data_IF_943765546141
#
_entry.id   IF_943765546141
#
_cell.length_a   1.000
_cell.length_b   1.000
_cell.length_c   1.000
_cell.angle_alpha   90.00
_cell.angle_beta   90.00
_cell.angle_gamma   90.00
#
_symmetry.space_group_name_H-M   'P 1'
#
loop_
_entity.id
_entity.type
_entity.pdbx_description
1 polymer ?
#
# COMPACT_ATOMS: atom_id res chain seq x y z
N UNK A 1 -10.45 27.28 5.04
CA UNK A 1 -10.82 25.69 5.77
C UNK A 1 -9.98 25.08 6.05
N UNK A 2 -10.05 24.86 7.26
CA UNK A 2 -9.06 24.39 8.05
C UNK A 2 -9.46 22.12 6.80
N UNK A 3 -8.14 21.92 6.71
CA UNK A 3 -8.36 20.19 6.23
C UNK A 3 -8.49 19.35 7.36
N UNK A 4 -9.75 18.55 7.83
CA UNK A 4 -9.99 17.81 8.96
C UNK A 4 -9.15 16.53 8.19
N UNK A 5 -8.20 16.12 9.07
CA UNK A 5 -7.14 15.01 8.77
C UNK A 5 -8.52 13.91 9.44
N UNK A 6 -8.95 12.95 8.44
CA UNK A 6 -9.82 11.81 8.57
C UNK A 6 -8.95 10.35 8.69
N UNK A 7 -9.29 9.74 10.11
CA UNK A 7 -9.00 8.15 9.85
C UNK A 7 -9.66 7.53 10.14
N UNK A 8 -9.49 6.62 9.06
CA UNK A 8 -10.08 5.06 8.89
C UNK A 8 -9.86 3.59 9.34
N UNK A 9 -10.24 3.44 10.17
CA UNK A 9 -10.19 1.61 11.09
C UNK A 9 -10.52 0.90 10.14
N UNK A 10 -9.61 -0.13 9.91
CA UNK A 10 -10.42 -1.11 8.98
C UNK A 10 -9.97 -2.22 9.59
N UNK A 11 -11.37 -3.55 9.79
CA UNK A 11 -11.34 -4.52 10.03
C UNK A 11 -11.21 -5.45 9.01
N UNK A 12 -10.67 -6.84 9.44
CA UNK A 12 -10.57 -7.87 8.05
C UNK A 12 -11.35 -9.36 8.86
N UNK A 13 -12.27 -9.51 8.08
CA UNK A 13 -13.05 -10.43 8.34
C UNK A 13 -11.96 -11.76 7.72
N UNK A 14 -12.52 -12.99 9.36
CA UNK A 14 -11.79 -14.12 8.21
C UNK A 14 -12.74 -14.95 7.20
N UNK A 15 -11.39 -15.77 6.46
CA UNK A 15 -11.85 -16.35 5.13
C UNK A 15 -13.77 -17.16 5.14
N UNK A 16 -13.66 -17.52 5.72
CA UNK A 16 -15.30 -18.39 6.29
C UNK A 16 -16.31 -16.80 5.73
N UNK A 17 -16.62 -15.70 6.35
CA UNK A 17 -16.66 -14.98 5.52
C UNK A 17 -16.93 -14.51 4.02
N UNK A 18 -18.07 -14.68 3.34
CA UNK A 18 -18.62 -13.64 1.83
C UNK A 18 -19.44 -12.68 2.38
N UNK A 19 -19.39 -12.13 1.27
CA UNK A 19 -20.20 -10.95 1.33
C UNK A 19 -21.62 -10.83 1.91
N UNK A 20 -22.37 -11.75 1.22
CA UNK A 20 -23.69 -12.39 1.91
C UNK A 20 -23.62 -12.97 3.06
N UNK A 21 -22.54 -13.09 4.09
CA UNK A 21 -22.82 -13.78 5.17
C UNK A 21 -21.89 -12.75 6.57
N UNK A 22 -22.08 -11.78 6.07
CA UNK A 22 -20.86 -10.52 6.95
C UNK A 22 -21.75 -10.35 7.45
N UNK A 23 -22.18 -10.01 8.93
CA UNK A 23 -22.48 -9.63 9.67
C UNK A 23 -23.00 -8.07 9.67
N UNK A 24 -24.40 -7.40 9.19
CA UNK A 24 -24.46 -6.30 8.74
C UNK A 24 -24.13 -5.49 10.31
N UNK A 25 -23.46 -4.02 10.21
CA UNK A 25 -23.29 -3.39 11.02
C UNK A 25 -24.98 -2.44 11.30
N UNK A 26 -24.85 -2.53 12.71
CA UNK A 26 -25.91 -1.14 12.94
C UNK A 26 -25.97 -0.11 12.96
N UNK A 27 -24.87 0.51 12.71
CA UNK A 27 -24.56 2.07 12.25
C UNK A 27 -24.16 2.45 11.01
N UNK A 28 -24.77 3.86 10.94
CA UNK A 28 -24.02 4.45 9.57
C UNK A 28 -22.58 4.81 9.40
N UNK A 29 -21.74 4.61 10.44
CA UNK A 29 -20.03 5.28 10.44
C UNK A 29 -19.70 3.68 10.64
N UNK A 30 -19.93 2.71 10.50
CA UNK A 30 -19.04 1.44 9.59
C UNK A 30 -20.30 0.68 8.44
N UNK A 31 -19.16 0.57 7.20
CA UNK A 31 -19.59 0.25 6.25
C UNK A 31 -18.72 -0.88 5.66
N UNK A 32 -19.57 -1.55 4.95
CA UNK A 32 -18.60 -2.98 4.63
C UNK A 32 -18.31 -2.61 3.08
N UNK A 33 -16.82 -3.09 2.62
CA UNK A 33 -15.99 -2.79 1.58
C UNK A 33 -15.27 -3.99 1.32
N UNK A 34 -15.77 -4.55 -0.35
CA UNK A 34 -15.16 -6.06 -0.94
C UNK A 34 -13.38 -5.46 -1.09
N UNK A 35 -12.56 -6.14 -0.48
CA UNK A 35 -11.57 -5.54 -1.43
C UNK A 35 -11.00 -6.82 -2.64
N UNK A 36 -10.55 -6.10 -3.64
CA UNK A 36 -9.80 -6.43 -5.00
C UNK A 36 -8.61 -7.00 -4.31
N UNK A 37 -8.38 -8.31 -5.51
CA UNK A 37 -7.12 -8.30 -5.48
C UNK A 37 -6.11 -7.54 -5.93
N UNK A 38 -5.33 -6.82 -4.81
CA UNK A 38 -4.33 -5.91 -5.36
C UNK A 38 -2.55 -6.51 -4.76
N UNK A 39 -1.77 -5.71 -5.49
CA UNK A 39 -0.14 -5.53 -5.22
C UNK A 39 0.10 -4.66 -3.84
N UNK A 40 0.55 -4.87 -2.70
CA UNK A 40 1.32 -3.85 -1.78
C UNK A 40 2.49 -3.77 -1.82
N UNK A 41 2.87 -2.59 -1.87
CA UNK A 41 4.57 -2.53 -1.20
C UNK A 41 4.19 -2.29 0.54
N UNK A 42 4.91 -3.02 0.69
CA UNK A 42 5.03 -2.90 2.83
C UNK A 42 6.49 -2.60 3.33
N UNK A 43 6.85 -1.83 4.12
CA UNK A 43 7.60 -2.08 5.09
C UNK A 43 7.92 -2.35 6.30
N UNK A 44 8.29 -3.65 7.27
CA UNK A 44 8.18 -3.65 8.67
C UNK A 44 9.34 -3.03 8.95
N UNK A 45 8.91 -2.41 10.14
CA UNK A 45 9.99 -1.77 11.10
C UNK A 45 9.72 -1.86 12.77
N UNK A 46 10.49 -1.71 13.48
CA UNK A 46 10.43 -1.75 15.12
C UNK A 46 10.01 0.00 15.91
N UNK A 47 9.88 -0.13 17.12
CA UNK A 47 9.82 0.59 17.90
C UNK A 47 8.48 1.45 18.12
N UNK A 48 8.46 2.43 19.06
CA UNK A 48 7.28 3.07 18.74
C UNK A 48 6.16 4.02 18.37
N UNK A 49 5.06 4.05 18.60
CA UNK A 49 4.42 4.99 17.27
C UNK A 49 4.28 6.18 17.32
N UNK A 50 5.55 6.91 16.93
CA UNK A 50 5.81 8.48 16.91
C UNK A 50 5.55 8.99 15.75
N UNK A 51 5.16 9.73 15.08
CA UNK A 51 5.02 10.38 14.01
C UNK A 51 6.38 10.38 13.25
N UNK A 52 7.44 10.92 14.12
CA UNK A 52 8.78 10.69 13.31
C UNK A 52 9.45 9.06 13.03
N UNK A 53 8.90 8.01 13.47
CA UNK A 53 9.62 7.00 13.14
C UNK A 53 8.47 6.67 12.40
N UNK A 54 7.28 6.77 11.90
CA UNK A 54 6.28 6.76 10.90
C UNK A 54 6.77 7.07 9.27
N UNK A 55 7.41 8.71 9.74
CA UNK A 55 7.59 9.30 8.55
C UNK A 55 8.68 9.01 7.93
N UNK A 56 9.94 8.31 8.24
CA UNK A 56 11.04 7.83 8.51
C UNK A 56 11.06 6.87 7.91
N UNK A 57 10.29 5.60 7.74
CA UNK A 57 9.63 5.00 7.48
C UNK A 57 9.11 5.00 6.17
N UNK A 58 8.12 5.26 6.28
CA UNK A 58 7.28 5.86 4.86
C UNK A 58 8.07 6.63 3.42
N UNK A 59 9.16 7.57 4.22
CA UNK A 59 9.82 8.03 3.15
C UNK A 59 10.70 7.09 2.32
N UNK A 60 11.62 5.94 3.32
CA UNK A 60 12.24 4.79 3.12
C UNK A 60 11.30 3.83 1.87
N UNK A 61 10.45 3.96 2.35
CA UNK A 61 8.87 3.05 1.87
C UNK A 61 9.14 3.54 0.47
N UNK A 62 8.17 4.91 0.38
CA UNK A 62 7.90 5.51 -0.99
C UNK A 62 9.17 5.53 -1.98
N UNK A 63 10.41 5.68 -1.75
CA UNK A 63 11.97 6.26 -2.16
C UNK A 63 11.90 4.64 -3.02
N UNK A 64 11.56 3.40 -2.16
CA UNK A 64 11.98 1.94 -2.74
C UNK A 64 10.96 2.48 -3.71
N UNK A 65 9.67 2.18 -3.91
CA UNK A 65 8.90 2.08 -4.50
C UNK A 65 8.65 3.10 -5.95
N UNK A 66 9.73 4.15 -5.95
CA UNK A 66 9.68 5.16 -7.04
C UNK A 66 10.68 4.29 -7.65
N UNK A 67 12.47 4.30 -7.43
CA UNK A 67 13.01 3.45 -7.53
C UNK A 67 13.24 1.86 -8.20
N UNK A 68 12.35 1.37 -7.74
CA UNK A 68 11.42 0.21 -8.80
C UNK A 68 10.35 0.28 -9.44
N UNK A 69 10.07 1.60 -10.18
CA UNK A 69 9.30 2.20 -11.62
C UNK A 69 7.58 1.68 -10.54
N UNK A 70 7.20 1.39 -9.68
CA UNK A 70 5.76 1.69 -9.56
C UNK A 70 4.97 2.81 -8.46
N UNK A 71 4.04 2.69 -9.06
CA UNK A 71 2.96 4.05 -8.54
C UNK A 71 2.51 3.57 -7.80
N UNK A 72 2.22 4.45 -6.28
CA UNK A 72 0.88 4.31 -5.35
C UNK A 72 0.09 4.51 -5.59
N UNK A 73 -1.08 3.86 -5.50
CA UNK A 73 -2.60 3.92 -5.75
C UNK A 73 -3.38 4.14 -4.73
N UNK A 74 -3.26 4.46 -3.40
CA UNK A 74 -4.02 4.71 -2.44
C UNK A 74 -3.22 5.31 -1.19
N UNK A 75 -4.55 5.83 -0.03
CA UNK A 75 -3.77 6.01 0.93
C UNK A 75 -2.58 5.43 1.86
N UNK A 76 -2.09 6.13 2.67
CA UNK A 76 -0.88 4.88 3.71
C UNK A 76 -2.15 3.93 4.33
N UNK A 77 -1.81 2.76 4.54
CA UNK A 77 -1.87 1.64 5.59
C UNK A 77 -0.62 1.75 6.74
N UNK A 78 -1.24 2.07 7.69
CA UNK A 78 -0.61 1.54 8.62
C UNK A 78 -1.11 0.09 9.62
N UNK A 79 -0.56 -1.04 9.96
CA UNK A 79 -0.82 -2.01 10.44
C UNK A 79 0.24 -2.10 11.99
N UNK A 80 -0.73 -2.52 12.48
CA UNK A 80 -0.11 -2.70 14.60
C UNK A 80 -1.05 -3.65 14.93
N UNK A 81 0.19 -4.33 15.62
CA UNK A 81 -0.27 -5.80 15.55
C UNK A 81 -0.16 -6.04 17.06
N UNK A 82 0.36 -5.13 18.05
CA UNK A 82 0.42 -5.90 19.42
C UNK A 82 0.41 -4.79 20.45
N UNK A 83 -0.75 -4.77 21.11
CA UNK A 83 -1.37 -3.96 22.18
C UNK A 83 -0.09 -3.38 22.74
N UNK A 84 -0.96 -2.39 23.64
CA UNK A 84 -0.23 -0.50 23.96
C UNK A 84 0.90 -1.23 25.09
N UNK A 85 0.91 -2.58 25.84
CA UNK A 85 1.74 -2.61 26.32
C UNK A 85 2.97 -3.33 26.22
N UNK A 86 3.22 -3.89 25.40
CA UNK A 86 4.38 -4.24 24.95
C UNK A 86 5.09 -3.35 24.83
N UNK A 87 6.48 -3.43 25.08
CA UNK A 87 7.82 -2.43 24.96
C UNK A 87 8.01 -2.40 23.69
N UNK A 88 8.36 -1.63 23.45
CA UNK A 88 8.40 -0.32 21.92
C UNK A 88 9.60 -1.49 20.94
N UNK A 89 10.43 -1.86 21.27
CA UNK A 89 11.28 -2.77 21.13
C UNK A 89 10.95 -3.95 20.62
N UNK A 90 10.01 -4.75 21.25
CA UNK A 90 9.42 -5.52 20.47
C UNK A 90 8.59 -5.59 19.64
N UNK A 91 8.00 -4.40 19.14
CA UNK A 91 7.09 -4.20 18.42
C UNK A 91 7.42 -4.36 16.92
N UNK A 92 6.12 -4.54 16.28
CA UNK A 92 6.32 -5.26 14.88
C UNK A 92 5.48 -4.02 14.05
N UNK A 93 5.82 -3.06 13.47
CA UNK A 93 5.11 -2.50 12.63
C UNK A 93 5.21 -2.28 11.08
N UNK A 94 4.40 -2.26 10.36
CA UNK A 94 3.96 -2.04 9.04
C UNK A 94 3.62 -0.58 8.35
N UNK A 95 4.11 -0.42 7.55
CA UNK A 95 3.24 0.89 6.62
C UNK A 95 2.78 0.29 5.25
N UNK A 96 2.02 0.26 4.36
CA UNK A 96 1.73 -0.31 3.17
C UNK A 96 1.24 0.72 2.51
N UNK A 97 1.46 0.39 0.96
CA UNK A 97 0.57 1.21 0.16
C UNK A 97 0.01 0.01 -1.24
N UNK A 98 -0.82 0.57 -1.74
CA UNK A 98 -1.47 0.06 -2.98
C UNK A 98 0.09 0.14 -3.99
N UNK A 99 0.05 -0.45 -5.02
CA UNK A 99 0.89 -0.37 -5.78
C UNK A 99 0.16 -0.41 -7.37
N UNK A 100 0.77 -0.32 -8.37
CA UNK A 100 1.12 -0.74 -9.90
C UNK A 100 1.72 -0.69 -10.36
N UNK A 101 2.24 -1.64 -11.89
CA UNK A 101 3.67 -1.42 -12.33
C UNK A 101 3.18 0.37 -12.89
N UNK A 102 4.28 1.29 -13.54
CA UNK A 102 4.18 2.57 -14.16
C UNK A 102 4.11 2.11 -15.65
N UNK A 103 3.22 2.04 -16.38
CA UNK A 103 2.69 1.85 -18.03
C UNK A 103 3.40 2.87 -18.43
N UNK A 104 4.11 3.69 -18.30
CA UNK A 104 5.39 4.93 -19.29
C UNK A 104 6.81 3.65 -19.50
N UNK A 105 6.82 2.26 -19.01
CA UNK A 105 8.08 1.55 -19.23
C UNK A 105 7.94 0.25 -20.13
N UNK A 106 6.26 0.41 -20.56
CA UNK A 106 6.39 -1.08 -21.16
C UNK A 106 5.89 -0.26 -22.75
N UNK A 107 6.18 1.14 -23.26
CA UNK A 107 6.03 1.40 -24.62
C UNK A 107 7.27 1.88 -25.47
N UNK A 108 8.72 1.75 -24.43
CA UNK A 108 9.77 1.70 -25.10
C UNK A 108 10.96 0.50 -25.58
N UNK A 109 10.55 -0.98 -25.23
CA UNK A 109 11.39 -1.74 -25.42
C UNK A 109 11.08 -2.81 -26.81
N UNK A 110 9.94 -2.31 -27.91
CA UNK A 110 9.68 -3.32 -28.95
C UNK A 110 9.68 -2.50 -30.09
N UNK A 111 9.74 -1.19 -30.33
CA UNK A 111 9.80 -0.36 -31.46
C UNK A 111 11.36 -0.16 -31.98
N UNK A 112 12.02 0.24 -30.89
CA UNK A 112 14.14 0.80 -30.87
C UNK A 112 14.24 -0.54 -32.28
N UNK A 113 14.52 -1.81 -31.54
CA UNK A 113 14.65 -2.92 -32.37
C UNK A 113 14.39 -3.48 -33.70
N UNK A 114 13.04 -2.87 -34.03
CA UNK A 114 12.44 -2.99 -34.87
C UNK A 114 12.89 -1.98 -36.00
N UNK A 115 13.13 -1.08 -35.66
CA UNK A 115 13.85 0.14 -36.39
C UNK A 115 15.34 0.27 -37.18
N UNK A 116 16.47 -0.25 -35.59
CA UNK A 116 17.55 -0.85 -36.31
C UNK A 116 17.59 -1.85 -37.01
N UNK A 117 17.00 -3.06 -37.14
CA UNK A 117 16.95 -4.13 -38.33
C UNK A 117 16.73 -3.86 -39.07
N UNK A 118 15.57 -2.51 -39.40
CA UNK A 118 15.03 -2.05 -40.67
C UNK A 118 16.00 -1.32 -41.16
N UNK A 119 17.24 -0.70 -40.24
CA UNK A 119 18.63 0.00 -41.18
C UNK A 119 19.27 -0.08 -41.53
N UNK A 120 20.07 -1.21 -41.09
CA UNK A 120 20.67 -2.35 -41.38
C UNK A 120 20.76 -3.38 -42.47
N UNK A 121 19.83 -3.33 -42.83
CA UNK A 121 19.34 -4.85 -43.55
C UNK A 121 19.37 -4.11 -45.36
N UNK A 122 19.26 -2.98 -45.76
CA UNK A 122 19.50 -1.97 -46.75
C UNK A 122 20.96 -1.97 -47.27
#
# INVERSE_FOLDING_TARGET
>A
MKNKIAWLQVFMFPHKFSKDTVPQPEGSSVFIQELKKSFYAVIKFRGYWTDKNYEKHEDILKSYIKDKSYEICSPRFIFRYQPPFIPGIFRHNEIAYQITKNKRVQSEDHSEWTLFLRLNLN
#
